data_IF_764503976916
#
_entry.id   IF_764503976916
#
_cell.length_a   1.000
_cell.length_b   1.000
_cell.length_c   1.000
_cell.angle_alpha   90.00
_cell.angle_beta   90.00
_cell.angle_gamma   90.00
#
_symmetry.space_group_name_H-M   'P 1'
#
loop_
_entity.id
_entity.type
_entity.pdbx_description
1 polymer ?
#
# COMPACT_ATOMS: atom_id res chain seq x y z
N UNK A 1 -31.17 -40.02 4.75
CA UNK A 1 -30.45 -39.81 4.02
C UNK A 1 -30.80 -38.15 2.71
N UNK A 2 -31.58 -38.42 1.74
CA UNK A 2 -31.83 -36.99 1.29
C UNK A 2 -31.80 -36.28 2.43
N UNK A 3 -32.35 -35.92 3.04
CA UNK A 3 -33.28 -34.50 3.78
C UNK A 3 -31.70 -33.72 4.47
N UNK A 4 -30.69 -34.97 4.64
CA UNK A 4 -29.16 -34.31 5.36
C UNK A 4 -28.29 -33.85 4.24
N UNK A 5 -28.12 -34.71 2.80
CA UNK A 5 -28.01 -33.99 1.46
C UNK A 5 -28.43 -32.42 1.18
N UNK A 6 -29.56 -32.41 1.00
CA UNK A 6 -30.55 -30.98 1.32
C UNK A 6 -29.59 -30.02 2.21
N UNK A 7 -29.45 -30.16 3.29
CA UNK A 7 -29.31 -29.63 4.54
C UNK A 7 -27.92 -29.16 4.08
N UNK A 8 -27.05 -29.99 4.03
CA UNK A 8 -25.67 -29.74 3.61
C UNK A 8 -24.99 -29.31 2.50
N UNK A 9 -26.22 -29.33 1.07
CA UNK A 9 -25.72 -28.30 -0.04
C UNK A 9 -26.46 -27.05 0.37
N UNK A 10 -27.28 -26.94 1.00
CA UNK A 10 -27.95 -25.51 1.31
C UNK A 10 -26.92 -24.70 2.67
N UNK A 11 -26.23 -25.35 3.29
CA UNK A 11 -25.03 -25.20 3.99
C UNK A 11 -23.81 -24.75 3.16
N UNK A 12 -23.57 -25.02 2.21
CA UNK A 12 -22.09 -25.25 1.58
C UNK A 12 -22.47 -23.92 0.40
N UNK A 13 -23.97 -24.12 -0.56
CA UNK A 13 -24.28 -22.74 -1.05
C UNK A 13 -24.21 -21.72 -0.48
N UNK A 14 -25.04 -21.27 1.12
CA UNK A 14 -24.99 -20.29 1.97
C UNK A 14 -22.95 -19.91 2.29
N UNK A 15 -22.34 -20.89 2.95
CA UNK A 15 -21.35 -20.35 2.73
C UNK A 15 -20.68 -19.79 1.28
N UNK A 16 -20.49 -20.74 0.70
CA UNK A 16 -20.02 -20.02 -1.01
C UNK A 16 -20.62 -18.32 -0.98
N UNK A 17 -21.95 -18.28 -0.60
CA UNK A 17 -22.39 -16.83 -1.05
C UNK A 17 -22.34 -16.25 -0.26
N UNK A 18 -21.66 -16.70 0.85
CA UNK A 18 -21.30 -15.59 2.15
C UNK A 18 -19.59 -15.16 1.85
N UNK A 19 -19.09 -16.01 1.71
CA UNK A 19 -17.20 -16.25 1.61
C UNK A 19 -16.74 -15.74 0.06
N UNK A 20 -17.51 -15.67 -1.15
CA UNK A 20 -17.37 -15.32 -2.23
C UNK A 20 -18.21 -14.01 -2.68
N UNK A 21 -18.95 -13.21 -1.76
CA UNK A 21 -19.54 -12.04 -1.87
C UNK A 21 -20.06 -11.15 -1.02
N UNK A 22 -20.45 -11.60 -0.04
CA UNK A 22 -21.19 -10.87 0.90
C UNK A 22 -19.57 -10.58 2.22
N UNK A 23 -19.35 -11.21 2.34
CA UNK A 23 -17.69 -10.88 3.16
C UNK A 23 -17.46 -9.25 2.39
N UNK A 24 -17.16 -9.43 1.50
CA UNK A 24 -16.80 -8.28 0.93
C UNK A 24 -17.18 -7.19 0.93
N UNK A 25 -18.36 -7.56 1.08
CA UNK A 25 -19.52 -6.33 1.42
C UNK A 25 -19.26 -5.51 2.61
N UNK A 26 -19.03 -6.47 3.60
CA UNK A 26 -18.80 -5.73 4.74
C UNK A 26 -17.98 -4.77 5.37
N UNK A 27 -17.10 -4.53 4.79
CA UNK A 27 -16.35 -3.36 4.69
C UNK A 27 -16.98 -1.91 4.56
N UNK A 28 -17.34 -2.01 3.27
CA UNK A 28 -17.88 -0.77 2.79
C UNK A 28 -19.61 -0.49 3.61
N UNK A 29 -20.22 -1.74 4.25
CA UNK A 29 -21.80 -1.81 4.56
C UNK A 29 -21.48 -1.18 6.24
N UNK A 30 -20.88 -1.33 7.04
CA UNK A 30 -20.88 -1.79 8.33
C UNK A 30 -19.20 -1.87 8.92
N UNK A 31 -17.76 -1.79 8.65
CA UNK A 31 -16.59 -2.44 9.34
C UNK A 31 -15.94 -1.18 9.27
N UNK A 32 -16.21 -0.38 7.92
CA UNK A 32 -15.58 0.84 7.74
C UNK A 32 -16.00 2.04 7.29
N UNK A 33 -15.43 3.11 7.40
CA UNK A 33 -16.43 4.64 7.11
C UNK A 33 -14.94 5.32 6.70
N UNK A 34 -15.13 6.61 5.78
CA UNK A 34 -14.18 7.50 6.00
C UNK A 34 -14.39 8.43 7.60
N UNK A 35 -12.91 8.35 7.84
CA UNK A 35 -12.07 8.96 8.89
C UNK A 35 -12.75 10.68 9.21
N UNK A 36 -12.92 11.29 8.53
CA UNK A 36 -13.93 12.98 8.53
C UNK A 36 -14.75 12.52 9.05
N UNK A 37 -15.39 11.49 8.92
CA UNK A 37 -16.98 11.76 9.32
C UNK A 37 -16.84 11.41 10.86
N UNK A 38 -15.81 11.12 11.56
CA UNK A 38 -15.92 10.39 13.29
C UNK A 38 -15.86 11.98 13.93
N UNK A 39 -14.46 12.72 13.24
CA UNK A 39 -14.01 13.87 13.75
C UNK A 39 -14.92 15.26 13.83
N UNK A 40 -16.13 15.24 12.52
CA UNK A 40 -16.83 16.17 12.71
C UNK A 40 -17.90 16.71 13.79
N UNK A 41 -17.69 15.91 14.88
CA UNK A 41 -18.75 16.25 16.22
C UNK A 41 -18.41 17.90 16.66
N UNK A 42 -17.20 18.68 16.56
CA UNK A 42 -16.29 19.16 17.43
C UNK A 42 -15.74 20.77 16.41
N UNK A 43 -15.82 20.97 14.88
CA UNK A 43 -15.47 21.48 14.31
C UNK A 43 -16.13 23.04 13.36
N UNK A 44 -17.60 22.59 13.14
CA UNK A 44 -17.80 23.14 12.28
C UNK A 44 -19.45 23.01 11.96
N UNK A 45 -19.87 23.99 12.44
CA UNK A 45 -21.78 24.43 12.24
C UNK A 45 -21.68 24.64 10.76
N UNK A 46 -22.60 23.82 10.49
CA UNK A 46 -23.16 23.89 8.43
C UNK A 46 -22.33 24.44 7.52
N UNK A 47 -21.69 23.53 7.20
CA UNK A 47 -20.91 23.52 5.36
C UNK A 47 -21.14 22.01 5.07
N UNK A 48 -21.62 21.98 3.57
CA UNK A 48 -21.58 20.74 3.11
C UNK A 48 -20.18 20.40 3.26
N UNK A 49 -19.88 19.24 3.60
CA UNK A 49 -19.27 18.11 4.23
C UNK A 49 -18.46 17.33 2.93
N UNK A 50 -19.02 17.04 1.70
CA UNK A 50 -19.07 16.51 0.49
C UNK A 50 -17.94 16.60 -0.17
N UNK A 51 -17.72 18.41 -0.38
CA UNK A 51 -16.27 18.89 -0.46
C UNK A 51 -15.53 19.60 -0.06
N UNK A 52 -15.28 19.26 1.60
CA UNK A 52 -14.70 20.05 2.47
C UNK A 52 -13.28 18.78 2.44
N UNK A 53 -13.20 17.50 2.21
CA UNK A 53 -12.22 16.38 1.99
C UNK A 53 -12.22 16.12 0.45
N UNK A 54 -10.61 15.95 0.07
CA UNK A 54 -10.33 14.60 -0.92
C UNK A 54 -9.97 13.87 0.22
N UNK A 55 -10.98 12.77 -0.65
CA UNK A 55 -10.93 10.92 -0.03
C UNK A 55 -10.18 9.97 -1.02
N UNK A 56 -9.06 9.93 -0.51
CA UNK A 56 -8.09 8.78 -0.89
C UNK A 56 -8.10 7.65 -0.19
N UNK A 57 -8.33 6.84 -1.04
CA UNK A 57 -7.89 5.02 -0.73
C UNK A 57 -6.63 4.78 -1.18
N UNK A 58 -5.76 4.30 -0.19
CA UNK A 58 -4.17 3.74 0.03
C UNK A 58 -4.51 2.40 -0.16
N UNK A 59 -3.56 1.62 -0.95
CA UNK A 59 -3.73 -0.18 -1.77
C UNK A 59 -2.23 -0.11 -1.70
N UNK A 60 -1.48 -1.42 -1.11
CA UNK A 60 0.01 -1.55 -1.07
C UNK A 60 -0.01 -2.93 -1.77
N UNK A 61 1.11 -3.36 -1.94
CA UNK A 61 1.59 -4.55 -2.09
C UNK A 61 0.13 -5.88 -2.80
N UNK A 62 -0.18 -5.57 -3.57
CA UNK A 62 -1.17 -6.63 -4.54
C UNK A 62 0.10 -8.15 -4.67
N UNK A 63 1.07 -7.32 -5.71
CA UNK A 63 2.46 -8.79 -5.72
C UNK A 63 1.19 -10.04 -6.60
N UNK A 64 1.04 -9.48 -7.69
CA UNK A 64 0.58 -10.12 -8.56
C UNK A 64 1.55 -11.82 -8.49
N UNK A 65 0.87 -12.86 -8.58
CA UNK A 65 1.91 -14.06 -8.94
C UNK A 65 2.01 -14.18 -9.83
N UNK A 66 3.52 -14.34 -10.40
CA UNK A 66 4.10 -14.75 -11.71
C UNK A 66 4.98 -16.05 -12.11
N UNK A 67 5.25 -16.62 -12.86
CA UNK A 67 6.19 -17.31 -12.64
C UNK A 67 7.06 -18.06 -11.52
N UNK A 68 7.83 -16.52 -10.93
CA UNK A 68 8.56 -17.00 -9.64
C UNK A 68 8.33 -16.94 -8.40
N UNK A 69 7.16 -17.10 -8.27
CA UNK A 69 5.85 -17.38 -7.25
C UNK A 69 6.09 -18.56 -6.81
N UNK A 70 5.75 -19.07 -5.22
CA UNK A 70 6.13 -19.99 -4.62
C UNK A 70 6.71 -21.35 -5.24
N UNK A 71 7.74 -21.29 -5.69
CA UNK A 71 8.42 -21.66 -6.31
C UNK A 71 7.99 -23.17 -7.15
N UNK A 72 6.93 -23.04 -7.73
CA UNK A 72 6.02 -23.75 -8.53
C UNK A 72 6.68 -23.56 -10.43
N UNK A 73 6.70 -25.03 -10.85
CA UNK A 73 6.79 -24.82 -12.16
C UNK A 73 6.57 -23.88 -13.24
N UNK A 74 6.97 -23.11 -13.67
CA UNK A 74 6.18 -22.22 -14.77
C UNK A 74 4.81 -22.93 -15.63
N UNK A 75 3.93 -22.44 -15.65
CA UNK A 75 3.06 -23.01 -16.39
C UNK A 75 2.20 -24.21 -16.29
N UNK A 76 2.46 -24.49 -14.55
CA UNK A 76 2.08 -25.44 -13.91
C UNK A 76 0.35 -25.46 -13.57
N UNK A 77 -0.80 -26.07 -13.68
CA UNK A 77 -1.93 -26.08 -13.11
C UNK A 77 -1.75 -25.07 -11.79
N UNK A 78 -1.18 -25.86 -10.63
CA UNK A 78 -1.17 -24.84 -9.36
C UNK A 78 -0.98 -23.98 -9.56
N UNK A 79 0.00 -23.21 -10.42
CA UNK A 79 0.47 -21.87 -10.17
C UNK A 79 -0.59 -21.21 -11.26
N UNK A 80 -1.22 -21.68 -12.22
CA UNK A 80 -2.13 -20.91 -12.68
C UNK A 80 -3.37 -20.92 -12.04
N UNK A 81 -4.07 -21.98 -11.30
CA UNK A 81 -4.86 -21.95 -10.15
C UNK A 81 -4.49 -20.77 -9.27
N UNK A 82 -3.48 -20.79 -8.37
CA UNK A 82 -3.09 -19.79 -7.47
C UNK A 82 -3.19 -18.46 -8.33
N UNK A 83 -2.88 -18.37 -8.99
CA UNK A 83 -2.85 -16.68 -9.61
C UNK A 83 -4.15 -16.34 -9.82
N UNK A 84 -5.31 -17.18 -10.42
CA UNK A 84 -6.75 -17.00 -10.64
C UNK A 84 -7.24 -17.01 -9.56
N UNK A 85 -7.54 -17.52 -8.49
CA UNK A 85 -7.36 -17.34 -7.68
C UNK A 85 -7.21 -16.20 -6.43
N UNK A 86 -6.23 -15.31 -6.38
CA UNK A 86 -5.64 -14.30 -5.69
C UNK A 86 -6.10 -13.43 -6.76
N UNK A 87 -5.84 -13.05 -8.10
CA UNK A 87 -6.37 -12.29 -9.15
C UNK A 87 -7.92 -12.36 -8.50
N UNK A 88 -8.93 -13.07 -8.84
CA UNK A 88 -10.31 -13.16 -8.18
C UNK A 88 -10.77 -12.34 -7.06
N UNK A 89 -9.68 -12.89 -6.17
CA UNK A 89 -9.77 -12.16 -4.15
C UNK A 89 -9.59 -11.11 -4.76
N UNK A 90 -8.41 -10.22 -5.26
CA UNK A 90 -8.28 -9.01 -5.39
C UNK A 90 -8.79 -8.37 -6.32
N UNK A 91 -9.36 -8.24 -7.44
CA UNK A 91 -10.69 -7.90 -8.20
C UNK A 91 -12.18 -7.75 -7.36
N UNK A 92 -12.13 -8.69 -6.59
CA UNK A 92 -12.99 -8.87 -5.61
C UNK A 92 -13.44 -7.41 -4.70
N UNK A 93 -11.98 -7.92 -3.34
CA UNK A 93 -11.62 -6.70 -2.46
C UNK A 93 -12.05 -5.27 -3.16
N UNK A 94 -11.57 -5.14 -4.19
CA UNK A 94 -11.04 -4.04 -4.82
C UNK A 94 -12.67 -3.56 -5.27
N UNK A 95 -13.48 -4.18 -6.11
CA UNK A 95 -14.44 -3.67 -6.64
C UNK A 95 -15.96 -3.56 -5.48
N UNK A 96 -15.84 -4.47 -4.52
CA UNK A 96 -16.98 -4.22 -3.55
C UNK A 96 -16.32 -3.88 -2.00
N UNK A 97 -14.96 -3.57 -1.86
CA UNK A 97 -14.87 -3.19 -0.29
C UNK A 97 -14.41 -1.80 -0.46
N UNK A 98 -13.28 -1.62 -1.59
CA UNK A 98 -12.89 -0.40 -1.75
C UNK A 98 -13.40 0.57 -2.68
N UNK A 99 -13.62 0.25 -3.96
CA UNK A 99 -14.78 1.28 -4.73
C UNK A 99 -15.71 1.86 -4.19
N UNK A 100 -16.36 0.81 -3.55
CA UNK A 100 -18.40 1.84 -2.87
C UNK A 100 -18.05 3.08 -2.15
N UNK A 101 -16.30 3.31 -1.22
CA UNK A 101 -16.52 4.19 -0.97
C UNK A 101 -16.30 5.46 -1.90
N UNK A 102 -16.42 5.74 -3.38
CA UNK A 102 -16.52 6.29 -3.94
C UNK A 102 -15.29 7.29 -3.77
N UNK A 103 -13.99 6.80 -3.60
CA UNK A 103 -12.58 7.39 -3.49
C UNK A 103 -12.22 8.71 -4.95
N UNK A 104 -11.83 10.05 -4.71
CA UNK A 104 -11.20 11.20 -5.16
C UNK A 104 -10.05 10.50 -6.28
N UNK A 105 -9.43 9.76 -5.02
CA UNK A 105 -7.83 9.22 -5.55
C UNK A 105 -7.77 7.75 -5.18
N UNK A 106 -6.89 7.03 -5.88
CA UNK A 106 -6.58 6.04 -5.36
C UNK A 106 -4.82 6.01 -5.35
N UNK A 107 -4.46 5.75 -4.51
CA UNK A 107 -2.95 5.87 -3.93
C UNK A 107 -2.59 3.95 -3.59
N UNK A 108 -1.40 3.99 -5.00
CA UNK A 108 -1.25 2.21 -4.80
C UNK A 108 0.48 2.66 -3.80
N UNK A 109 1.11 2.12 -3.25
CA UNK A 109 2.25 1.99 -2.41
C UNK A 109 3.32 1.32 -2.66
N UNK A 110 3.15 0.67 -3.66
CA UNK A 110 4.35 -0.09 -4.33
C UNK A 110 3.69 -1.35 -4.74
N UNK A 111 5.23 -2.75 -5.29
CA UNK A 111 4.58 -3.86 -5.14
C UNK A 111 4.01 -4.48 -5.94
N UNK A 112 3.54 -4.18 -7.11
CA UNK A 112 2.61 -4.62 -7.89
C UNK A 112 2.52 -5.78 -8.35
N UNK A 113 3.34 -6.40 -9.11
CA UNK A 113 3.98 -7.96 -9.60
C UNK A 113 4.60 -8.28 -7.94
N UNK A 114 5.10 -9.69 -8.53
CA UNK A 114 5.72 -10.78 -7.57
C UNK A 114 7.32 -10.60 -8.19
N UNK A 115 7.45 -10.85 -9.36
CA UNK A 115 8.55 -10.63 -9.89
C UNK A 115 9.53 -9.62 -11.06
N UNK A 116 8.49 -8.91 -10.88
CA UNK A 116 8.97 -7.05 -12.06
C UNK A 116 9.73 -7.15 -12.41
N UNK A 117 10.78 -7.22 -11.68
CA UNK A 117 12.37 -7.04 -12.30
C UNK A 117 13.16 -7.81 -13.14
N UNK A 118 12.63 -9.32 -12.72
CA UNK A 118 13.17 -10.34 -13.57
C UNK A 118 12.14 -11.00 -14.30
N UNK A 119 10.96 -10.41 -14.90
CA UNK A 119 10.24 -10.98 -15.96
C UNK A 119 10.67 -10.47 -17.26
N UNK A 120 10.44 -10.84 -18.03
CA UNK A 120 10.36 -10.37 -19.77
C UNK A 120 9.76 -9.86 -20.12
N UNK A 121 9.90 -8.11 -20.70
CA UNK A 121 8.99 -7.63 -21.50
C UNK A 121 7.28 -7.79 -21.65
N UNK A 122 7.57 -9.15 -22.91
CA UNK A 122 5.97 -9.58 -22.47
C UNK A 122 5.27 -10.70 -21.02
N UNK A 123 6.05 -11.07 -20.23
CA UNK A 123 5.42 -11.10 -18.99
C UNK A 123 5.27 -10.19 -17.95
N UNK A 124 5.89 -9.54 -17.80
CA UNK A 124 5.76 -7.78 -17.98
C UNK A 124 4.10 -7.17 -17.81
N UNK A 125 3.90 -7.37 -19.36
CA UNK A 125 3.29 -6.83 -19.89
C UNK A 125 1.75 -7.32 -19.70
N UNK A 126 1.80 -8.85 -19.32
CA UNK A 126 1.10 -9.71 -19.12
C UNK A 126 0.49 -9.54 -18.04
N UNK A 127 1.21 -9.40 -17.16
CA UNK A 127 0.86 -8.83 -15.46
C UNK A 127 1.08 -7.76 -15.31
N UNK A 128 0.95 -6.53 -16.42
CA UNK A 128 0.64 -5.07 -16.41
C UNK A 128 -0.76 -5.02 -16.83
N UNK A 129 -1.35 -6.63 -17.61
CA UNK A 129 -2.88 -6.07 -18.24
C UNK A 129 -3.78 -6.69 -17.41
N UNK A 130 -3.23 -7.56 -16.21
CA UNK A 130 -3.80 -8.57 -15.31
C UNK A 130 -3.86 -7.19 -14.15
N UNK A 131 -2.97 -6.55 -13.88
CA UNK A 131 -3.27 -6.09 -12.93
C UNK A 131 -4.58 -4.44 -13.23
N UNK A 132 -4.48 -4.33 -14.25
CA UNK A 132 -5.56 -2.75 -15.07
C UNK A 132 -6.48 -3.67 -14.84
N UNK A 133 -6.74 -4.91 -14.80
CA UNK A 133 -7.83 -5.92 -15.11
C UNK A 133 -8.58 -5.68 -13.54
N UNK A 134 -7.63 -6.13 -12.84
CA UNK A 134 -7.54 -6.32 -10.95
C UNK A 134 -8.73 -5.07 -10.66
N UNK A 135 -8.14 -3.94 -10.84
CA UNK A 135 -8.36 -2.86 -10.15
C UNK A 135 -8.85 -1.49 -11.15
N UNK A 136 -9.58 -2.48 -12.12
CA UNK A 136 -10.40 -1.98 -13.10
C UNK A 136 -9.81 -0.69 -13.63
N UNK A 137 -8.70 -0.20 -13.97
CA UNK A 137 -8.27 0.89 -14.33
C UNK A 137 -8.49 1.42 -15.27
N UNK A 138 -8.97 0.87 -16.45
CA UNK A 138 -9.77 1.37 -17.81
C UNK A 138 -10.77 2.15 -17.23
N UNK A 139 -12.00 1.94 -16.58
CA UNK A 139 -13.19 2.24 -16.51
C UNK A 139 -12.96 3.93 -15.53
N UNK A 140 -11.80 3.61 -14.65
CA UNK A 140 -11.09 4.99 -13.69
C UNK A 140 -11.13 5.96 -14.49
N UNK A 141 -9.96 5.46 -15.70
CA UNK A 141 -9.17 6.58 -16.36
C UNK A 141 -10.63 7.03 -17.60
N UNK A 142 -11.24 6.27 -17.83
CA UNK A 142 -12.82 6.61 -18.54
C UNK A 142 -13.35 7.70 -17.88
N UNK A 143 -14.10 7.60 -16.34
CA UNK A 143 -14.73 7.99 -15.67
C UNK A 143 -14.12 9.86 -15.28
N UNK A 144 -13.12 10.00 -15.24
CA UNK A 144 -12.60 11.21 -15.10
C UNK A 144 -12.67 11.82 -13.75
N UNK A 145 -13.29 11.18 -12.96
CA UNK A 145 -13.53 11.64 -11.64
C UNK A 145 -12.48 10.88 -10.60
N UNK A 146 -11.80 9.97 -10.90
CA UNK A 146 -10.98 8.98 -9.90
C UNK A 146 -9.39 9.24 -10.37
N UNK A 147 -8.50 9.75 -9.77
CA UNK A 147 -7.19 9.90 -10.04
C UNK A 147 -6.49 8.71 -9.25
N UNK A 148 -5.42 8.10 -9.96
CA UNK A 148 -4.73 7.15 -9.60
C UNK A 148 -2.95 7.66 -9.62
N UNK A 149 -2.76 7.40 -8.55
CA UNK A 149 -1.31 7.70 -7.72
C UNK A 149 -0.20 6.08 -7.74
N UNK A 150 1.03 6.38 -8.38
CA UNK A 150 2.02 4.61 -7.84
C UNK A 150 3.10 5.15 -7.34
N UNK A 151 3.11 4.52 -6.89
CA UNK A 151 4.97 4.48 -6.17
C UNK A 151 5.16 2.98 -6.71
N UNK A 152 6.66 3.26 -6.56
CA UNK A 152 7.53 1.86 -6.78
C UNK A 152 7.94 1.17 -5.41
N UNK A 153 7.71 -0.32 -5.88
CA UNK A 153 8.20 -1.40 -4.90
C UNK A 153 9.77 -1.63 -5.48
N UNK A 154 10.08 -2.62 -4.21
CA UNK A 154 11.57 -3.30 -4.93
C UNK A 154 10.98 -4.58 -5.55
N UNK A 155 9.64 -5.13 -5.40
CA UNK A 155 9.10 -6.63 -6.02
C UNK A 155 8.59 -5.44 -7.78
N UNK A 156 8.89 -4.26 -8.27
CA UNK A 156 8.52 -3.66 -9.10
C UNK A 156 9.85 -3.41 -9.94
N UNK A 157 10.70 -2.39 -8.99
CA UNK A 157 12.00 -2.12 -9.72
C UNK A 157 13.22 -2.75 -9.29
N UNK A 158 13.36 -3.30 -8.32
CA UNK A 158 15.23 -4.16 -7.63
C UNK A 158 15.06 -2.60 -6.54
N UNK A 159 15.76 -3.11 -5.85
CA UNK A 159 17.01 -2.73 -5.16
C UNK A 159 17.94 -1.78 -5.88
N UNK A 160 18.10 -0.86 -5.29
CA UNK A 160 19.21 0.26 -5.78
C UNK A 160 20.88 -0.62 -6.57
N UNK A 161 21.23 -2.13 -5.73
CA UNK A 161 22.60 -2.80 -6.85
C UNK A 161 21.93 -3.30 -7.71
N UNK A 162 20.52 -3.86 -7.96
CA UNK A 162 19.99 -4.00 -9.09
C UNK A 162 19.28 -3.10 -9.73
N UNK A 163 18.90 -1.75 -9.78
CA UNK A 163 18.79 -0.59 -10.54
C UNK A 163 19.54 -0.37 -11.27
N UNK A 164 21.07 -0.45 -10.41
CA UNK A 164 22.40 0.19 -11.61
C UNK A 164 22.49 -0.60 -12.42
N UNK A 165 22.18 -1.95 -12.43
CA UNK A 165 22.97 -2.70 -13.35
C UNK A 165 21.75 -2.80 -14.55
N UNK A 166 20.07 -2.53 -14.42
CA UNK A 166 19.15 -3.00 -15.16
C UNK A 166 18.29 -1.88 -15.17
N UNK A 167 18.79 -0.69 -15.58
CA UNK A 167 18.22 0.76 -16.00
C UNK A 167 16.85 0.68 -17.11
N UNK A 168 16.87 -0.64 -17.88
CA UNK A 168 15.91 -1.14 -18.90
C UNK A 168 14.53 -1.63 -17.95
N UNK A 169 14.74 -2.07 -16.28
CA UNK A 169 13.70 -2.07 -15.65
C UNK A 169 13.21 -1.34 -15.09
N UNK A 170 13.63 -0.66 -14.55
CA UNK A 170 13.71 1.69 -14.60
C UNK A 170 12.72 1.83 -15.19
N UNK A 171 13.28 1.95 -16.59
CA UNK A 171 12.51 2.65 -17.61
C UNK A 171 11.49 1.98 -17.85
N UNK A 172 10.80 0.63 -18.13
CA UNK A 172 9.99 -0.09 -18.41
C UNK A 172 8.61 -0.03 -16.88
N UNK A 173 9.23 0.72 -16.15
CA UNK A 173 8.27 1.13 -15.01
C UNK A 173 7.88 2.46 -15.27
N UNK A 174 8.72 3.17 -15.20
CA UNK A 174 8.26 5.07 -15.30
C UNK A 174 8.10 5.24 -16.58
N UNK A 175 7.50 4.41 -17.94
CA UNK A 175 6.85 4.31 -18.68
C UNK A 175 5.46 4.29 -18.95
N UNK A 176 5.19 3.51 -17.64
CA UNK A 176 3.65 3.33 -17.12
C UNK A 176 2.70 3.97 -16.22
N UNK A 177 4.17 3.64 -14.93
CA UNK A 177 3.56 4.65 -13.86
C UNK A 177 4.02 6.15 -13.88
N UNK A 178 5.13 6.65 -14.28
CA UNK A 178 5.35 7.58 -14.04
C UNK A 178 7.15 7.67 -13.44
N UNK A 179 7.41 8.84 -12.92
CA UNK A 179 8.30 9.32 -12.11
C UNK A 179 8.74 8.76 -10.97
N UNK A 180 9.17 8.18 -10.38
CA UNK A 180 9.78 7.52 -8.77
C UNK A 180 9.80 8.61 -7.63
N UNK A 181 10.55 9.63 -8.19
CA UNK A 181 10.33 10.81 -7.03
C UNK A 181 9.73 12.00 -7.44
N UNK A 182 9.01 12.07 -7.04
CA UNK A 182 7.48 13.54 -7.33
C UNK A 182 7.05 13.71 -6.34
N UNK A 183 5.92 14.68 -6.58
CA UNK A 183 5.30 15.17 -5.23
C UNK A 183 3.93 15.75 -6.21
N UNK A 184 2.90 15.44 -5.20
CA UNK A 184 1.20 16.30 -5.93
C UNK A 184 0.73 16.60 -4.75
N UNK A 185 -0.40 17.75 -4.89
CA UNK A 185 -1.13 18.64 -3.44
C UNK A 185 -2.52 17.62 -4.22
N UNK A 186 -2.85 17.37 -2.74
CA UNK A 186 -4.57 16.98 -2.59
C UNK A 186 -5.17 17.82 -1.36
N UNK A 187 -6.41 18.71 -2.05
CA UNK A 187 -6.81 19.78 -1.00
C UNK A 187 -5.70 20.62 -0.50
N UNK A 188 -5.46 21.02 0.75
CA UNK A 188 -4.78 21.54 1.20
C UNK A 188 -3.36 20.83 1.67
N UNK A 189 -3.20 19.28 1.09
CA UNK A 189 -1.96 19.01 1.77
C UNK A 189 -1.01 18.31 0.56
N UNK A 190 0.75 18.50 0.54
CA UNK A 190 1.73 17.85 0.12
C UNK A 190 1.67 16.72 0.01
N UNK A 191 2.01 15.71 -1.13
CA UNK A 191 2.27 14.58 -0.69
C UNK A 191 3.36 14.12 -1.38
N UNK A 192 4.49 13.59 -1.37
CA UNK A 192 6.24 13.68 -1.06
C UNK A 192 6.40 12.30 -1.59
N UNK A 193 6.15 11.74 -2.80
CA UNK A 193 6.72 10.44 -3.29
C UNK A 193 8.13 10.31 -2.83
N UNK A 194 8.99 8.83 -2.85
CA UNK A 194 10.07 9.05 -2.02
C UNK A 194 10.64 7.62 -2.70
N UNK A 195 11.40 7.26 -3.85
CA UNK A 195 11.80 6.15 -3.72
C UNK A 195 13.25 5.54 -2.79
N UNK A 196 12.33 4.71 -1.88
CA UNK A 196 13.19 4.24 -0.79
C UNK A 196 13.94 3.55 -0.87
N UNK A 197 13.87 2.53 -2.28
CA UNK A 197 14.75 1.60 -2.83
C UNK A 197 16.12 1.90 -2.99
N UNK A 198 16.67 3.15 -3.15
CA UNK A 198 17.39 4.04 -3.58
C UNK A 198 17.88 4.66 -2.60
N UNK A 199 17.30 5.54 -0.83
CA UNK A 199 17.85 6.12 -0.61
C UNK A 199 19.37 5.24 0.41
N UNK A 200 19.19 4.46 0.98
CA UNK A 200 20.57 3.64 1.39
C UNK A 200 21.07 3.53 0.33
N UNK A 201 21.38 3.56 -0.94
CA UNK A 201 22.33 2.85 -1.73
C UNK A 201 24.12 3.26 -1.78
N UNK A 202 24.86 3.14 -2.70
CA UNK A 202 25.98 4.12 -2.62
C UNK A 202 25.20 5.70 -3.52
N UNK A 203 26.02 6.63 -2.73
CA UNK A 203 26.00 8.18 -3.03
C UNK A 203 26.58 8.75 -4.10
N UNK A 204 27.71 7.65 -4.75
CA UNK A 204 27.99 8.16 -5.54
C UNK A 204 27.54 7.23 -6.85
N UNK A 205 26.62 6.70 -6.85
CA UNK A 205 25.55 6.34 -7.71
C UNK A 205 24.92 7.48 -8.26
N UNK A 206 24.15 7.45 -9.38
CA UNK A 206 23.23 8.10 -9.95
C UNK A 206 21.93 8.02 -9.58
N UNK A 207 21.53 7.00 -9.36
CA UNK A 207 20.18 6.69 -8.57
C UNK A 207 20.02 7.04 -7.08
N UNK A 208 20.85 7.10 -6.16
CA UNK A 208 20.74 7.40 -4.51
C UNK A 208 21.02 8.61 -4.70
N UNK A 209 22.08 9.15 -5.54
CA UNK A 209 22.50 10.99 -5.80
C UNK A 209 20.84 11.50 -5.92
N UNK A 210 20.07 11.09 -7.26
CA UNK A 210 18.82 11.90 -7.78
C UNK A 210 18.01 12.09 -6.41
N UNK A 211 17.42 10.50 -5.86
CA UNK A 211 16.56 10.90 -4.93
C UNK A 211 16.86 11.35 -3.79
N UNK A 212 18.10 11.96 -3.04
CA UNK A 212 18.45 12.84 -2.16
C UNK A 212 18.44 14.36 -2.77
N UNK A 213 18.56 14.18 -4.41
CA UNK A 213 18.78 15.53 -4.81
C UNK A 213 17.46 16.24 -4.10
N UNK A 214 16.48 15.41 -4.91
CA UNK A 214 14.68 15.23 -4.95
C UNK A 214 14.57 16.15 -3.64
N UNK A 215 15.03 14.96 -2.70
CA UNK A 215 14.35 15.60 -1.03
C UNK A 215 15.29 16.85 -0.61
N UNK A 216 16.54 16.93 -1.11
CA UNK A 216 16.39 18.29 -0.56
C UNK A 216 16.09 19.48 -1.29
N UNK A 217 16.02 19.24 -2.57
CA UNK A 217 15.03 19.95 -3.68
C UNK A 217 13.67 20.51 -3.00
N UNK A 218 12.76 19.46 -2.56
CA UNK A 218 11.50 19.62 -1.56
C UNK A 218 12.06 20.30 -0.41
N UNK A 219 13.08 20.38 0.55
CA UNK A 219 13.92 20.80 1.59
C UNK A 219 13.40 22.53 1.51
N UNK A 220 13.70 22.75 0.41
CA UNK A 220 13.78 24.43 0.15
C UNK A 220 12.47 24.96 0.47
N UNK A 221 11.60 24.52 -0.05
CA UNK A 221 10.35 25.05 -0.07
C UNK A 221 9.63 25.34 1.53
N UNK A 222 9.84 26.92 1.53
CA UNK A 222 9.47 27.18 2.72
C UNK A 222 7.61 27.21 3.01
N UNK A 223 6.79 26.64 1.88
CA UNK A 223 5.83 26.45 2.76
C UNK A 223 4.98 25.97 3.48
N UNK A 224 4.41 26.34 4.72
CA UNK A 224 4.13 25.69 5.94
C UNK A 224 2.71 24.60 5.49
N UNK A 225 2.67 24.51 4.20
CA UNK A 225 1.33 23.43 3.36
C UNK A 225 1.92 21.90 4.65
N UNK A 226 0.50 21.09 5.17
CA UNK A 226 1.13 19.97 5.91
C UNK A 226 1.61 18.80 4.86
N UNK A 227 2.72 18.36 4.88
CA UNK A 227 3.26 17.26 4.25
C UNK A 227 2.93 15.87 4.13
N UNK A 228 2.68 14.85 3.17
CA UNK A 228 2.57 13.41 3.62
C UNK A 228 3.70 12.87 3.15
N UNK A 229 4.67 11.89 3.90
CA UNK A 229 6.24 11.62 3.50
C UNK A 229 5.07 10.15 2.52
N UNK A 230 5.46 9.68 1.55
CA UNK A 230 5.11 8.10 0.97
C UNK A 230 6.71 7.77 0.49
N UNK A 231 6.75 6.08 1.64
CA UNK A 231 7.97 5.43 0.87
C UNK A 231 7.07 4.08 0.67
N UNK A 232 7.70 3.32 -0.24
CA UNK A 232 6.86 1.65 0.02
C UNK A 232 8.10 1.29 1.65
N UNK A 233 9.95 1.27 1.48
CA UNK A 233 9.96 0.34 2.38
C UNK A 233 9.57 1.29 3.33
N UNK A 234 9.18 0.85 4.58
CA UNK A 234 8.66 1.35 6.06
C UNK A 234 10.24 2.15 6.63
N UNK A 235 10.05 3.46 7.08
CA UNK A 235 11.11 4.09 8.47
C UNK A 235 11.96 2.87 9.22
N UNK A 236 12.65 3.64 9.61
CA UNK A 236 13.43 2.25 10.44
C UNK A 236 12.67 2.09 11.93
N UNK A 237 12.63 1.06 12.35
CA UNK A 237 12.24 0.53 13.19
C UNK A 237 13.40 -0.22 14.35
N UNK A 238 12.68 -0.13 15.58
CA UNK A 238 13.40 -1.06 16.65
C UNK A 238 13.22 -2.76 16.84
N UNK A 239 14.09 -3.52 17.00
CA UNK A 239 13.19 -5.04 17.65
C UNK A 239 12.22 -5.13 18.19
N UNK A 240 11.39 -5.56 17.86
CA UNK A 240 9.82 -5.90 18.82
C UNK A 240 9.05 -4.55 19.52
N UNK A 241 9.41 -3.73 18.38
CA UNK A 241 8.22 -2.24 18.31
C UNK A 241 7.05 -2.62 18.14
N UNK A 242 6.16 -1.85 19.31
CA UNK A 242 4.84 -2.65 19.19
C UNK A 242 4.09 -1.95 17.80
N UNK A 243 2.91 -2.61 17.35
CA UNK A 243 2.77 -2.04 15.53
C UNK A 243 0.63 -2.26 16.17
N UNK A 244 0.78 -2.30 17.42
CA UNK A 244 -0.62 -2.64 17.55
C UNK A 244 -1.45 -3.82 17.44
N UNK A 245 -2.48 -3.77 17.74
CA UNK A 245 -3.40 -5.11 17.85
C UNK A 245 -3.13 -5.90 16.46
N UNK A 246 -3.32 -5.60 15.75
CA UNK A 246 -3.86 -6.26 14.35
C UNK A 246 -2.58 -6.55 13.36
N UNK A 247 -1.17 -6.35 13.79
CA UNK A 247 -0.15 -7.15 13.55
C UNK A 247 0.09 -8.66 13.75
N UNK A 248 0.22 -10.00 12.88
CA UNK A 248 0.33 -10.69 13.06
C UNK A 248 1.74 -11.62 13.09
N UNK A 249 2.74 -10.88 12.30
CA UNK A 249 4.01 -10.79 12.52
C UNK A 249 4.90 -10.39 13.82
N UNK A 250 6.08 -10.60 14.19
CA UNK A 250 6.46 -9.63 14.97
C UNK A 250 7.49 -8.76 13.91
N UNK A 251 7.59 -7.49 14.88
CA UNK A 251 9.11 -6.62 13.86
C UNK A 251 10.20 -7.17 14.40
N UNK A 252 11.59 -7.68 13.18
CA UNK A 252 12.86 -7.81 13.45
C UNK A 252 13.15 -6.61 13.55
N UNK A 253 14.63 -6.93 13.62
CA UNK A 253 15.62 -6.09 13.15
C UNK A 253 16.11 -5.87 11.93
N UNK A 254 16.36 -4.80 11.69
CA UNK A 254 16.73 -4.07 10.40
C UNK A 254 17.79 -5.40 9.81
N UNK A 255 17.22 -5.81 8.26
CA UNK A 255 18.47 -6.66 7.64
C UNK A 255 18.37 -5.70 6.45
N UNK A 256 20.17 -5.57 6.12
CA UNK A 256 20.52 -5.12 5.01
C UNK A 256 21.67 -6.07 4.59
N UNK A 257 21.63 -6.73 3.20
CA UNK A 257 22.46 -6.61 2.40
C UNK A 257 22.84 -6.10 1.40
N UNK A 258 24.33 -5.87 1.46
CA UNK A 258 25.21 -4.72 0.43
C UNK A 258 25.77 -5.77 -0.97
N UNK A 259 25.51 -5.48 -1.46
CA UNK A 259 26.87 -6.03 -2.70
C UNK A 259 28.51 -5.52 -2.40
N UNK A 260 29.47 -6.38 -2.43
CA UNK A 260 30.50 -6.40 -2.33
C UNK A 260 31.03 -5.40 -2.38
N UNK A 261 31.13 -5.26 -3.66
CA UNK A 261 31.97 -4.29 -4.92
C UNK A 261 31.78 -2.87 -4.80
N UNK A 262 30.35 -2.62 -4.82
CA UNK A 262 29.86 -1.48 -4.99
C UNK A 262 29.15 -0.56 -3.45
N UNK A 263 28.89 -1.42 -2.81
CA UNK A 263 27.86 -1.33 -1.60
C UNK A 263 27.12 -1.30 -1.67
N UNK A 264 26.20 -0.67 -3.04
CA UNK A 264 24.78 -0.53 -3.04
C UNK A 264 23.92 -1.90 -2.68
N UNK A 265 22.51 -1.48 -2.05
CA UNK A 265 22.11 -2.27 -1.38
C UNK A 265 21.72 -3.52 -2.46
N UNK A 266 21.52 -4.39 -2.12
CA UNK A 266 20.63 -6.42 -2.31
C UNK A 266 19.27 -6.54 -1.93
N UNK A 267 18.91 -5.96 -0.65
CA UNK A 267 18.09 -6.36 0.44
C UNK A 267 18.30 -5.15 1.83
N UNK A 268 16.76 -4.70 1.61
CA UNK A 268 16.46 -3.80 3.05
C UNK A 268 15.00 -4.11 3.29
N UNK A 269 14.78 -4.29 4.82
CA UNK A 269 13.48 -4.48 5.12
C UNK A 269 12.79 -3.02 5.51
N UNK A 270 14.10 -2.16 5.98
CA UNK A 270 13.55 -0.89 6.26
C UNK A 270 14.62 -0.13 6.53
N UNK A 271 14.34 1.53 6.29
CA UNK A 271 15.60 2.45 5.68
C UNK A 271 15.97 2.51 6.86
N UNK A 272 17.65 2.73 6.96
CA UNK A 272 18.54 2.62 7.86
C UNK A 272 18.16 4.43 8.70
N UNK A 273 18.31 3.43 9.79
CA UNK A 273 17.86 4.74 11.06
C UNK A 273 18.38 6.31 10.37
N UNK A 274 19.78 5.98 10.07
CA UNK A 274 20.07 7.51 9.24
C UNK A 274 19.60 7.82 8.40
N UNK A 275 18.90 7.69 7.23
CA UNK A 275 18.41 7.83 6.29
C UNK A 275 16.88 8.28 6.70
N UNK A 276 16.21 7.88 7.84
CA UNK A 276 15.19 7.70 8.40
C UNK A 276 14.97 9.31 9.21
N UNK A 277 16.29 9.73 9.70
CA UNK A 277 16.56 11.10 10.64
C UNK A 277 16.34 12.12 9.43
N UNK A 278 17.28 11.86 8.21
CA UNK A 278 17.38 12.57 7.60
C UNK A 278 16.20 12.93 6.48
N UNK A 279 15.41 12.01 6.23
CA UNK A 279 13.99 11.94 5.63
C UNK A 279 13.69 12.94 6.03
N UNK A 280 12.94 12.56 7.75
CA UNK A 280 12.04 13.64 8.83
C UNK A 280 12.70 14.83 8.69
N UNK A 281 13.76 15.10 8.90
CA UNK A 281 14.40 16.60 8.91
C UNK A 281 14.08 17.59 7.99
N UNK A 282 14.37 16.85 6.82
CA UNK A 282 14.14 17.89 5.09
C UNK A 282 13.15 17.80 4.93
N UNK A 283 12.18 16.49 5.13
CA UNK A 283 10.44 16.77 4.71
C UNK A 283 9.48 17.36 5.61
N UNK A 284 9.86 17.19 6.88
CA UNK A 284 8.76 17.47 7.61
C UNK A 284 7.40 16.94 7.69
N UNK A 285 7.58 15.74 7.53
CA UNK A 285 6.19 15.07 7.61
C UNK A 285 5.36 15.32 8.88
N UNK A 286 4.29 15.31 8.33
CA UNK A 286 2.77 14.96 9.51
C UNK A 286 2.72 13.78 9.78
N UNK A 287 2.75 12.87 8.26
CA UNK A 287 2.33 11.21 8.60
C UNK A 287 3.64 11.16 7.30
N UNK A 288 3.61 9.75 7.78
CA UNK A 288 4.39 8.84 6.46
C UNK A 288 3.34 7.66 6.16
N UNK A 289 3.40 7.23 4.95
CA UNK A 289 2.68 5.39 4.37
C UNK A 289 3.42 5.09 3.74
N UNK A 290 3.60 4.00 3.99
CA UNK A 290 4.65 2.74 3.85
C UNK A 290 4.31 1.53 3.58
N UNK A 291 4.76 1.04 2.97
CA UNK A 291 4.60 -0.77 2.24
C UNK A 291 5.31 -1.92 3.08
N UNK A 292 5.39 -2.48 2.31
CA UNK A 292 6.67 -3.67 1.60
C UNK A 292 6.58 -4.66 3.17
N UNK A 293 6.10 -4.50 4.28
CA UNK A 293 5.94 -5.48 4.95
C UNK A 293 5.03 -6.26 5.10
N UNK A 294 3.88 -6.43 4.38
CA UNK A 294 3.01 -7.02 4.24
C UNK A 294 1.65 -7.09 5.30
N UNK A 295 1.81 -6.81 6.39
CA UNK A 295 1.55 -6.73 7.76
C UNK A 295 1.64 -5.33 8.58
N UNK A 296 0.22 -4.87 8.56
CA UNK A 296 0.16 -3.49 9.39
C UNK A 296 0.72 -3.13 10.14
N UNK A 297 1.16 -1.92 10.13
CA UNK A 297 2.32 -1.05 11.77
C UNK A 297 1.44 0.54 11.96
N UNK A 298 1.62 0.70 13.00
CA UNK A 298 1.38 1.85 13.59
C UNK A 298 2.53 2.46 14.36
N UNK A 299 3.79 3.03 13.81
CA UNK A 299 4.30 3.63 15.26
C UNK A 299 4.28 5.27 15.04
N UNK A 300 5.05 5.50 16.11
CA UNK A 300 5.18 7.00 15.79
C UNK A 300 7.26 7.05 15.88
N UNK A 301 7.32 8.28 14.93
CA UNK A 301 9.12 8.47 14.84
C UNK A 301 9.50 9.84 15.70
N UNK A 302 9.97 10.14 16.51
CA UNK A 302 11.01 11.53 16.97
C UNK A 302 11.64 12.30 15.99
N UNK A 303 10.92 13.31 15.66
CA UNK A 303 12.01 13.87 14.65
C UNK A 303 12.50 15.13 15.35
N UNK A 304 13.41 16.36 15.13
CA UNK A 304 13.55 17.83 15.86
C UNK A 304 12.48 18.69 15.66
N UNK A 305 11.42 18.22 14.95
CA UNK A 305 10.16 19.09 15.00
C UNK A 305 9.05 18.67 15.46
N UNK A 306 8.79 17.44 16.29
CA UNK A 306 8.07 17.07 16.83
C UNK A 306 8.11 15.51 16.68
N UNK A 307 6.53 14.81 17.49
CA UNK A 307 6.20 13.64 16.80
C UNK A 307 5.80 13.05 15.43
N UNK A 308 5.89 12.25 14.56
CA UNK A 308 5.71 11.59 13.29
C UNK A 308 5.22 10.18 13.08
N UNK A 309 3.85 10.34 13.17
CA UNK A 309 3.07 8.94 13.16
C UNK A 309 3.48 8.33 11.51
N UNK A 310 3.74 6.80 11.67
CA UNK A 310 3.70 6.35 10.22
C UNK A 310 3.03 5.02 10.64
N UNK A 311 2.29 4.89 9.25
CA UNK A 311 1.25 3.96 8.87
C UNK A 311 2.30 2.82 7.72
N UNK A 312 2.36 1.91 8.18
CA UNK A 312 2.78 0.39 7.26
C UNK A 312 1.22 0.08 7.41
N UNK A 313 0.60 0.08 5.98
CA UNK A 313 -0.86 -0.49 5.67
C UNK A 313 0.06 -2.25 5.01
N UNK A 314 -1.20 -3.32 5.45
CA UNK A 314 -1.10 -4.49 5.43
C UNK A 314 -1.58 -4.59 3.93
N UNK A 315 -0.89 -5.50 3.05
CA UNK A 315 -1.24 -6.19 1.94
C UNK A 315 -2.63 -6.20 1.48
N UNK A 316 -3.06 -5.95 0.30
CA UNK A 316 -4.64 -6.15 -0.51
C UNK A 316 -4.95 -7.27 -0.67
N UNK A 317 -3.85 -8.36 -0.84
CA UNK A 317 -3.89 -9.72 -0.93
C UNK A 317 -3.48 -10.77 0.06
N UNK A 318 -4.40 -11.73 0.03
CA UNK A 318 -4.18 -13.01 1.44
C UNK A 318 -2.88 -13.62 0.93
N UNK A 319 -2.49 -13.73 -0.16
CA UNK A 319 -1.42 -14.87 -0.72
C UNK A 319 0.09 -14.56 0.43
N UNK A 320 -0.25 -13.65 0.67
CA UNK A 320 1.52 -12.84 1.75
C UNK A 320 1.52 -13.44 2.91
N UNK A 321 0.25 -14.56 3.62
CA UNK A 321 0.50 -15.47 5.08
C UNK A 321 0.19 -14.11 5.62
N UNK A 322 -0.65 -12.54 5.22
CA UNK A 322 -1.14 -11.59 6.78
C UNK A 322 -2.44 -12.07 6.83
N UNK A 323 -2.54 -12.32 8.37
CA UNK A 323 -3.64 -12.61 8.75
C UNK A 323 -5.05 -11.39 8.24
N UNK A 324 -4.68 -10.42 8.40
CA UNK A 324 -5.04 -9.33 8.19
C UNK A 324 -5.05 -8.82 6.93
N UNK A 325 -5.50 -8.53 5.81
CA UNK A 325 -5.58 -7.90 4.51
C UNK A 325 -6.34 -6.94 4.65
N UNK A 326 -5.20 -5.81 3.87
CA UNK A 326 -6.11 -4.50 4.46
C UNK A 326 -5.93 -3.63 3.53
N UNK A 327 -6.96 -1.96 3.30
CA UNK A 327 -6.55 -1.28 2.78
C UNK A 327 -6.70 0.29 3.92
N UNK A 328 -6.40 1.43 3.17
CA UNK A 328 -6.78 2.46 4.27
C UNK A 328 -7.08 3.43 3.39
N UNK A 329 -8.37 4.53 4.31
CA UNK A 329 -9.16 5.63 3.74
C UNK A 329 -8.65 6.69 4.75
N UNK A 330 -8.45 7.37 3.78
CA UNK A 330 -7.35 9.12 4.16
C UNK A 330 -8.37 9.99 3.53
N UNK A 331 -8.79 10.92 5.02
CA UNK A 331 -9.05 12.11 4.53
C UNK A 331 -8.22 13.61 4.18
N UNK A 332 -7.91 13.93 3.24
CA UNK A 332 -7.16 15.52 3.30
C UNK A 332 -7.87 16.11 3.13
N UNK A 333 -7.66 17.65 3.98
CA UNK A 333 -8.85 18.99 3.86
C UNK A 333 -8.45 19.76 2.76
N UNK A 334 -9.80 19.83 1.99
CA UNK A 334 -9.56 21.16 1.17
C UNK A 334 -10.37 22.86 1.42
N UNK A 335 -10.16 22.72 3.29
CA UNK A 335 -10.17 24.31 2.94
C UNK A 335 -8.69 24.85 4.22
N UNK A 336 -8.96 26.10 4.49
CA UNK A 336 -7.87 26.35 5.50
C UNK A 336 -8.33 26.30 7.30
N UNK A 337 -7.19 25.44 7.74
CA UNK A 337 -7.63 25.43 8.82
C UNK A 337 -7.74 26.28 9.42
N UNK A 338 -8.76 26.69 10.82
CA UNK A 338 -8.81 27.24 11.98
C UNK A 338 -7.21 27.54 12.18
N UNK A 339 -7.17 29.22 12.92
CA UNK A 339 -5.93 29.55 14.01
C UNK A 339 -5.85 28.59 14.76
N UNK A 340 -5.01 28.37 15.35
CA UNK A 340 -4.04 27.52 16.37
C UNK A 340 -4.59 25.99 15.86
N UNK A 341 -5.12 25.63 14.90
CA UNK A 341 -5.03 23.86 14.96
C UNK A 341 -3.33 23.75 14.31
N UNK A 342 -3.62 22.54 14.62
CA UNK A 342 -1.83 21.44 14.47
C UNK A 342 -2.27 21.12 12.41
N UNK A 343 -1.24 20.95 12.56
CA UNK A 343 -0.99 20.48 10.82
C UNK A 343 -1.34 18.96 10.29
N UNK A 344 -1.33 18.35 11.63
CA UNK A 344 -1.86 16.74 11.82
C UNK A 344 -3.17 16.50 11.72
N UNK A 345 -4.08 18.25 12.05
CA UNK A 345 -4.99 18.25 11.61
C UNK A 345 -6.00 18.57 10.29
N UNK A 346 -4.87 18.57 9.35
CA UNK A 346 -5.06 18.19 8.02
C UNK A 346 -5.87 17.20 7.06
N UNK A 347 -5.26 16.06 8.22
CA UNK A 347 -5.14 14.44 7.26
C UNK A 347 -6.04 14.10 8.52
N UNK A 348 -6.73 12.88 8.51
CA UNK A 348 -7.43 11.50 9.22
C UNK A 348 -7.26 10.39 8.02
N UNK A 349 -6.87 9.64 9.28
CA UNK A 349 -6.71 7.78 8.57
C UNK A 349 -7.88 6.99 9.22
N UNK A 350 -8.25 6.05 8.48
CA UNK A 350 -8.86 4.56 9.01
C UNK A 350 -8.23 3.12 8.19
N UNK A 351 -7.62 2.38 9.06
CA UNK A 351 -7.43 1.37 8.85
C UNK A 351 -8.30 0.37 8.32
N UNK A 352 -8.79 0.27 7.18
CA UNK A 352 -9.99 -0.80 6.85
C UNK A 352 -9.38 -2.15 6.85
N UNK A 353 -10.34 -3.66 7.22
CA UNK A 353 -9.65 -4.74 7.08
C UNK A 353 -10.74 -5.34 5.67
N UNK A 354 -10.24 -6.75 4.90
CA UNK A 354 -10.95 -7.53 4.20
C UNK A 354 -10.74 -8.41 4.44
N UNK A 355 -11.81 -8.99 3.53
CA UNK A 355 -12.46 -10.74 4.51
C UNK A 355 -11.26 -11.88 4.42
N UNK A 356 -10.79 -12.60 4.99
CA UNK A 356 -9.60 -13.83 4.88
C UNK A 356 -10.74 -14.95 4.37
N UNK A 357 -10.61 -15.03 3.17
CA UNK A 357 -11.56 -15.89 2.63
C UNK A 357 -11.32 -17.38 3.14
N UNK A 358 -10.19 -18.02 2.74
CA UNK A 358 -9.55 -18.86 2.97
C UNK A 358 -10.21 -19.27 4.46
N UNK A 359 -10.01 -18.82 5.17
CA UNK A 359 -10.42 -19.13 6.98
C UNK A 359 -11.67 -19.22 7.16
N UNK A 360 -12.55 -18.43 6.18
CA UNK A 360 -14.29 -18.59 6.42
C UNK A 360 -13.91 -19.87 5.45
N UNK A 361 -13.56 -20.53 4.39
CA UNK A 361 -13.95 -21.86 4.02
C UNK A 361 -13.46 -23.01 4.72
N UNK A 362 -12.15 -22.61 5.69
CA UNK A 362 -11.58 -23.45 6.99
C UNK A 362 -12.84 -24.11 7.69
N UNK A 363 -13.29 -22.35 8.65
CA UNK A 363 -14.09 -22.67 9.60
C UNK A 363 -15.59 -23.55 8.90
N UNK A 364 -15.98 -23.53 7.56
CA UNK A 364 -17.08 -23.96 7.44
C UNK A 364 -17.29 -25.59 7.09
N UNK A 365 -16.08 -25.90 6.71
CA UNK A 365 -16.07 -27.07 6.46
C UNK A 365 -15.32 -28.05 7.21
N UNK A 366 -14.33 -27.31 8.35
CA UNK A 366 -13.10 -28.08 9.73
C UNK A 366 -13.84 -27.60 11.00
N UNK A 367 -15.54 -27.54 11.53
CA UNK A 367 -15.21 -26.82 12.64
C UNK A 367 -15.15 -26.87 13.81
N UNK A 368 -14.11 -28.45 13.42
CA UNK A 368 -13.37 -28.75 14.84
C UNK A 368 -11.50 -28.18 14.71
N UNK A 369 -11.28 -27.40 14.07
CA UNK A 369 -10.19 -26.31 13.61
C UNK A 369 -9.84 -24.89 14.90
N UNK A 370 -10.83 -25.26 15.52
CA UNK A 370 -10.59 -23.59 16.75
C UNK A 370 -10.25 -24.74 18.17
#
# INVERSE_FOLDING_TARGET
>A
MWKITVFLSIVWALSLLYGEWFAFLMPSLWSCSWPHLHRQSSLMNGVDYSSSYVKVAVITDPQLMDRTSLHLPPKSLALELAQFYTDVYMRRAFLSSILPFNPDIILFLGDYFDGGPILSDEEWQESWGRFRHIFDLNMLQQSANVKVYYLDGNHDIGYAAFNSRKPEVTRRYEKEFGARNYRFTLGRVNFIAVDAQTLDGNLQSNITSATWNFVRNVSKDVDSTPRVLLTHIPLYRTDSTSCGPHRSSPVINQRISRAAHDQDILYQNYVTEKSTDELLDLIRPVLVLSGHDHDQCTITHMSKYGAVSEHTVGTVSWQQGNLYPSFMLLSAINFTLPEGSSAEDAISTHLCFLPVQLFIYICVHFPEAW
#
